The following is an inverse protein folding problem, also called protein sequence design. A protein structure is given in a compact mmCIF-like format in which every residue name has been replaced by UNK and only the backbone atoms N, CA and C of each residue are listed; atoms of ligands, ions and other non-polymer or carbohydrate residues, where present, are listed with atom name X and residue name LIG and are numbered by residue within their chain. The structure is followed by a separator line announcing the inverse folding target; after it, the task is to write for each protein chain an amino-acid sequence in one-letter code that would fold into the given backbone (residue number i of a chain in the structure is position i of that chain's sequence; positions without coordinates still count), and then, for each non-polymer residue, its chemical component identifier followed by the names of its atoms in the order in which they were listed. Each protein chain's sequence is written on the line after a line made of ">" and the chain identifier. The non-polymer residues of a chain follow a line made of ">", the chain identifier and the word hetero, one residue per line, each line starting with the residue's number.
data_IF_699758930680
#
_entry.id   IF_699758930680
#
_cell.length_a   1.000
_cell.length_b   1.000
_cell.length_c   1.000
_cell.angle_alpha   90.00
_cell.angle_beta   90.00
_cell.angle_gamma   90.00
#
_symmetry.space_group_name_H-M   'P 1'
#
loop_
_entity.id
_entity.type
_entity.pdbx_description
1 polymer ?
#
# COMPACT_ATOMS: atom_id res chain seq x y z
N UNK A 1 -5.53 27.67 11.32
CA UNK A 1 -4.89 26.83 11.15
C UNK A 1 -4.39 25.90 9.72
N UNK A 2 -3.21 26.32 9.52
CA UNK A 2 -3.00 25.76 8.32
C UNK A 2 -2.21 24.50 8.64
N UNK A 3 -2.97 22.88 7.96
CA UNK A 3 -2.52 22.03 7.79
C UNK A 3 -2.16 21.95 6.85
N UNK A 4 -0.39 21.26 7.09
CA UNK A 4 0.29 20.74 6.15
C UNK A 4 0.45 18.85 5.60
N UNK A 5 0.51 18.45 4.40
CA UNK A 5 0.89 17.04 4.49
C UNK A 5 2.21 17.53 4.42
N UNK A 6 3.20 16.90 4.92
CA UNK A 6 4.73 17.03 4.80
C UNK A 6 4.81 15.48 4.33
N UNK A 7 6.07 16.43 3.21
CA UNK A 7 6.47 15.40 2.39
C UNK A 7 7.73 13.97 2.60
N UNK A 8 7.51 13.81 4.22
CA UNK A 8 7.31 12.57 4.70
C UNK A 8 6.51 11.72 4.66
N UNK A 9 4.81 11.98 4.16
CA UNK A 9 4.04 10.98 4.00
C UNK A 9 4.06 10.35 2.87
N UNK A 10 4.54 10.52 1.99
CA UNK A 10 5.55 9.94 0.72
C UNK A 10 6.30 8.86 1.04
N UNK A 11 7.30 9.29 2.17
CA UNK A 11 8.12 8.00 2.27
C UNK A 11 7.64 7.20 3.41
N UNK A 12 6.20 7.73 3.98
CA UNK A 12 5.76 6.73 4.68
C UNK A 12 4.90 5.40 3.84
N UNK A 13 4.55 5.93 2.62
CA UNK A 13 3.45 5.00 1.85
C UNK A 13 4.94 3.65 1.08
N UNK A 14 5.95 4.62 0.84
CA UNK A 14 7.20 3.50 0.76
C UNK A 14 7.63 2.57 1.27
N UNK A 15 7.52 3.30 2.89
CA UNK A 15 7.81 2.16 3.66
C UNK A 15 6.79 1.05 4.06
N UNK A 16 5.65 1.65 3.99
CA UNK A 16 4.52 0.72 4.62
C UNK A 16 4.30 -0.64 4.06
N UNK A 17 4.15 -0.19 2.30
CA UNK A 17 4.31 -1.12 0.82
C UNK A 17 5.17 -1.44 0.30
N UNK A 18 6.50 -0.61 0.36
CA UNK A 18 7.61 -1.64 -0.03
C UNK A 18 8.06 -2.96 0.11
N UNK A 19 8.83 -3.62 -0.92
CA UNK A 19 9.42 -5.16 -0.66
C UNK A 19 10.77 -5.26 -1.77
N UNK A 20 11.65 -6.29 -1.50
CA UNK A 20 12.47 -6.29 -2.23
C UNK A 20 12.37 -6.27 -3.84
N UNK A 21 11.48 -6.39 -4.32
CA UNK A 21 11.26 -6.37 -6.10
C UNK A 21 10.88 -4.52 -6.21
N UNK A 22 10.81 -3.56 -5.07
CA UNK A 22 10.07 -2.35 -5.22
C UNK A 22 8.98 -1.67 -4.30
N UNK A 23 8.67 -0.58 -4.68
CA UNK A 23 7.63 0.17 -4.00
C UNK A 23 6.26 -0.81 -4.49
N UNK A 24 5.24 -0.81 -3.59
CA UNK A 24 4.09 -1.11 -4.14
C UNK A 24 3.15 0.06 -3.84
N UNK A 25 2.89 0.86 -4.98
CA UNK A 25 2.00 1.87 -5.19
C UNK A 25 0.33 1.84 -5.00
N UNK A 26 -0.21 2.66 -3.19
CA UNK A 26 -1.92 2.10 -4.02
C UNK A 26 -2.57 2.99 -5.17
N UNK A 27 -3.30 2.53 -6.13
CA UNK A 27 -3.73 3.07 -7.09
C UNK A 27 -4.18 4.38 -6.89
N UNK A 28 -4.49 4.78 -5.69
CA UNK A 28 -5.03 6.26 -5.49
C UNK A 28 -3.55 7.11 -5.67
N UNK A 29 -2.46 6.71 -5.18
CA UNK A 29 -1.43 7.55 -5.76
C UNK A 29 -0.43 7.23 -6.74
N UNK A 30 -1.03 6.10 -7.38
CA UNK A 30 0.17 5.76 -8.77
C UNK A 30 0.12 6.67 -9.85
N UNK A 31 0.93 7.45 -10.35
CA UNK A 31 1.13 8.38 -11.50
C UNK A 31 0.28 7.38 -12.43
N UNK A 32 0.66 5.52 -12.71
CA UNK A 32 0.27 4.96 -13.73
C UNK A 32 -0.41 3.82 -13.11
N UNK A 33 -1.13 3.88 -12.95
CA UNK A 33 -2.22 2.41 -12.29
C UNK A 33 -1.76 1.62 -13.50
N UNK A 34 -2.13 1.18 -14.83
CA UNK A 34 -1.92 0.53 -15.46
C UNK A 34 -0.74 0.72 -16.38
N UNK A 35 -0.12 -0.48 -16.54
CA UNK A 35 0.97 -0.56 -17.70
C UNK A 35 0.67 -1.88 -18.40
N UNK A 36 0.49 -1.19 -19.83
CA UNK A 36 0.06 -1.96 -20.99
C UNK A 36 1.25 -2.75 -21.52
N UNK A 37 1.75 -3.86 -21.93
CA UNK A 37 3.20 -4.62 -22.01
C UNK A 37 2.57 -5.40 -23.43
N UNK A 38 2.55 -5.69 -24.82
CA UNK A 38 3.16 -6.07 -25.89
C UNK A 38 3.90 -7.17 -25.37
N UNK A 39 4.05 -8.75 -25.93
CA UNK A 39 5.05 -9.58 -25.49
C UNK A 39 5.14 -10.39 -26.95
N UNK A 40 5.54 -9.71 -27.92
CA UNK A 40 6.11 -10.46 -29.23
C UNK A 40 6.67 -11.50 -28.58
N UNK A 41 6.05 -13.07 -29.24
CA UNK A 41 6.32 -14.47 -29.10
C UNK A 41 7.26 -15.01 -30.42
N UNK A 42 8.82 -15.27 -29.88
CA UNK A 42 9.70 -15.21 -31.17
C UNK A 42 10.07 -13.81 -31.68
N UNK A 43 11.71 -14.46 -32.44
CA UNK A 43 12.19 -13.26 -33.31
C UNK A 43 11.56 -12.45 -34.18
N UNK A 44 10.31 -12.30 -34.39
CA UNK A 44 9.30 -11.65 -35.52
C UNK A 44 7.90 -12.35 -35.84
N UNK A 45 7.04 -11.36 -34.88
CA UNK A 45 6.36 -10.84 -35.25
C UNK A 45 6.63 -10.24 -36.57
N UNK A 46 6.38 -10.18 -37.64
CA UNK A 46 6.86 -9.68 -39.53
C UNK A 46 6.45 -8.06 -38.85
N UNK A 47 6.59 -7.22 -39.42
CA UNK A 47 6.43 -5.76 -39.86
C UNK A 47 4.66 -5.27 -39.15
N UNK A 48 3.94 -6.46 -39.68
CA UNK A 48 2.72 -6.47 -39.32
C UNK A 48 1.99 -6.96 -38.24
N UNK A 49 2.83 -8.24 -37.37
CA UNK A 49 2.27 -8.09 -36.13
C UNK A 49 2.65 -7.21 -34.54
N UNK A 50 3.61 -6.57 -35.50
CA UNK A 50 3.97 -5.98 -34.57
C UNK A 50 3.26 -4.33 -34.05
N UNK A 51 2.54 -4.27 -35.49
CA UNK A 51 1.68 -3.05 -35.97
C UNK A 51 0.39 -3.21 -35.33
N UNK A 52 -0.01 -4.88 -35.16
CA UNK A 52 -1.37 -5.33 -34.94
C UNK A 52 -1.24 -5.34 -33.19
N UNK A 53 -0.11 -5.80 -32.74
CA UNK A 53 0.29 -5.30 -31.53
C UNK A 53 0.57 -4.20 -30.65
N UNK A 54 0.85 -3.35 -31.46
CA UNK A 54 0.74 -1.74 -31.41
C UNK A 54 -0.40 -0.68 -31.10
N UNK A 55 -1.08 -1.20 -32.21
CA UNK A 55 -2.52 -0.70 -32.59
C UNK A 55 -3.27 -1.26 -31.73
N UNK A 56 -3.40 -2.33 -30.86
CA UNK A 56 -4.19 -3.01 -30.19
C UNK A 56 -3.73 -2.56 -28.53
N UNK A 57 -2.92 -2.41 -28.09
CA UNK A 57 -2.13 -1.28 -27.27
C UNK A 57 -2.73 -0.01 -27.02
N UNK A 58 -2.38 0.73 -28.23
CA UNK A 58 -3.32 1.99 -28.18
C UNK A 58 -4.66 2.06 -27.97
N UNK A 59 -5.34 0.68 -28.71
CA UNK A 59 -6.30 0.61 -28.27
C UNK A 59 -6.81 0.43 -26.81
N UNK A 60 -6.26 0.01 -26.11
CA UNK A 60 -6.76 -0.43 -24.79
C UNK A 60 -6.31 0.48 -23.99
N UNK A 61 -5.17 1.36 -24.46
CA UNK A 61 -4.89 2.43 -23.83
C UNK A 61 -5.97 3.57 -23.49
N UNK A 62 -6.57 3.57 -24.78
CA UNK A 62 -7.83 4.74 -25.36
C UNK A 62 -8.84 4.29 -24.59
N UNK A 63 -9.20 3.29 -24.21
CA UNK A 63 -10.46 2.74 -23.71
C UNK A 63 -10.35 2.96 -22.01
N UNK A 64 -9.29 2.22 -21.54
CA UNK A 64 -8.73 2.46 -20.37
C UNK A 64 -8.90 3.77 -19.61
N UNK A 65 -8.40 4.58 -20.27
CA UNK A 65 -7.96 6.16 -20.57
C UNK A 65 -9.43 7.08 -20.62
N UNK A 66 -10.06 6.85 -21.16
CA UNK A 66 -11.77 6.90 -21.20
C UNK A 66 -12.32 6.45 -20.17
N UNK A 67 -12.61 5.34 -19.33
CA UNK A 67 -12.82 5.14 -18.05
C UNK A 67 -12.04 5.61 -17.09
N UNK A 68 -11.36 6.93 -17.09
CA UNK A 68 -10.84 7.29 -15.99
C UNK A 68 -9.42 6.92 -15.64
N UNK A 69 -8.86 5.62 -16.12
CA UNK A 69 -7.50 5.06 -15.63
C UNK A 69 -6.58 5.08 -16.44
N UNK A 70 -5.07 5.91 -15.28
CA UNK A 70 -3.95 6.02 -15.90
C UNK A 70 -3.14 4.86 -16.07
N UNK A 71 -3.30 4.80 -17.63
CA UNK A 71 -2.90 3.83 -18.79
C UNK A 71 -1.50 4.52 -19.49
N UNK A 72 -0.22 3.66 -19.25
CA UNK A 72 1.07 3.82 -19.68
C UNK A 72 1.51 2.58 -20.88
N UNK A 73 1.31 2.29 -22.16
CA UNK A 73 2.23 1.43 -23.39
C UNK A 73 3.90 1.14 -23.08
N UNK A 74 3.84 0.13 -22.34
CA UNK A 74 5.43 0.06 -22.55
C UNK A 74 5.64 -0.91 -24.22
N UNK A 75 6.12 0.20 -25.22
CA UNK A 75 6.21 -0.46 -26.22
C UNK A 75 8.11 -0.88 -27.07
N UNK A 76 8.67 -0.11 -25.76
CA UNK A 76 10.05 -0.51 -26.28
C UNK A 76 10.71 -1.71 -26.35
N UNK A 77 11.71 -2.07 -27.53
CA UNK A 77 12.30 -2.85 -28.16
C UNK A 77 13.06 -3.59 -27.02
N UNK A 78 12.75 -3.78 -25.87
CA UNK A 78 13.57 -5.15 -24.82
C UNK A 78 13.05 -6.37 -24.67
N UNK A 79 13.57 -6.95 -23.70
CA UNK A 79 12.87 -8.39 -23.32
C UNK A 79 11.81 -8.07 -22.44
N UNK A 80 10.87 -8.82 -22.57
CA UNK A 80 9.61 -8.66 -21.50
C UNK A 80 9.82 -8.62 -20.17
N UNK A 81 11.07 -9.46 -19.52
CA UNK A 81 11.30 -9.45 -18.60
C UNK A 81 11.82 -7.94 -17.91
N UNK A 82 12.56 -7.32 -18.64
CA UNK A 82 13.19 -5.77 -18.38
C UNK A 82 11.92 -5.01 -18.23
N UNK A 83 10.84 -5.12 -19.17
CA UNK A 83 9.77 -4.41 -18.85
C UNK A 83 8.93 -4.58 -17.27
N UNK A 84 8.93 -5.62 -17.49
CA UNK A 84 8.32 -6.58 -15.62
C UNK A 84 9.01 -6.06 -15.19
N UNK A 85 10.39 -6.18 -14.81
CA UNK A 85 10.55 -5.51 -13.49
C UNK A 85 11.24 -4.43 -13.48
N UNK A 86 11.07 -3.60 -14.68
CA UNK A 86 10.71 -1.50 -14.83
C UNK A 86 9.28 -1.73 -14.43
N UNK A 87 8.54 -2.31 -14.08
CA UNK A 87 6.98 -1.85 -14.31
C UNK A 87 7.05 -1.84 -12.45
N UNK A 88 7.54 -3.35 -11.90
CA UNK A 88 7.39 -3.83 -10.96
C UNK A 88 8.38 -3.20 -9.71
N UNK A 89 9.43 -2.28 -10.41
CA UNK A 89 10.39 -1.34 -9.37
C UNK A 89 9.64 -0.15 -9.20
N UNK A 90 8.72 0.13 -10.45
CA UNK A 90 8.38 1.35 -10.50
C UNK A 90 6.62 1.15 -10.00
N UNK A 91 6.25 0.59 -8.81
CA UNK A 91 4.98 0.24 -8.48
C UNK A 91 4.22 0.24 -8.85
N UNK A 92 4.16 0.06 -10.58
CA UNK A 92 2.90 0.26 -11.20
C UNK A 92 1.71 -0.94 -10.68
N UNK A 93 0.32 -0.58 -10.38
CA UNK A 93 -0.66 -1.32 -9.31
C UNK A 93 -0.39 -2.62 -10.22
N UNK A 94 -0.93 -2.55 -11.57
CA UNK A 94 -1.38 -3.51 -12.53
C UNK A 94 -0.63 -3.31 -14.11
N UNK A 95 -0.23 -4.88 -14.39
CA UNK A 95 0.47 -5.06 -15.58
C UNK A 95 -0.56 -5.60 -16.23
N UNK A 96 -0.55 -5.48 -17.70
CA UNK A 96 -1.45 -6.03 -19.00
C UNK A 96 -0.68 -6.45 -19.69
N UNK A 97 -0.48 -7.87 -20.11
CA UNK A 97 0.23 -8.60 -20.87
C UNK A 97 -0.69 -9.08 -22.04
N UNK A 98 0.02 -9.37 -23.17
CA UNK A 98 -0.76 -9.83 -24.22
C UNK A 98 0.00 -9.98 -25.55
N UNK A 99 -0.05 -11.19 -26.45
CA UNK A 99 0.25 -11.15 -27.99
C UNK A 99 -0.06 -11.31 -28.97
N UNK A 100 0.27 -11.78 -29.91
CA UNK A 100 -0.18 -11.84 -31.17
C UNK A 100 -1.45 -12.96 -30.89
N UNK A 101 -1.50 -13.78 -30.46
CA UNK A 101 -2.66 -15.01 -30.33
C UNK A 101 -3.60 -14.27 -29.25
N UNK A 102 -3.11 -13.73 -28.14
CA UNK A 102 -4.19 -13.02 -27.27
C UNK A 102 -5.24 -11.84 -27.96
N UNK A 103 -4.47 -11.15 -28.69
CA UNK A 103 -5.23 -10.54 -29.90
C UNK A 103 -6.48 -11.06 -30.66
N UNK A 104 -5.69 -11.91 -30.91
CA UNK A 104 -6.87 -12.86 -31.86
C UNK A 104 -8.18 -13.78 -31.39
N UNK A 105 -7.84 -13.66 -29.68
CA UNK A 105 -8.92 -14.92 -28.75
C UNK A 105 -9.58 -13.92 -28.04
N UNK A 106 -8.94 -12.27 -28.18
CA UNK A 106 -9.50 -10.99 -27.71
C UNK A 106 -9.08 -11.25 -25.96
N UNK A 107 -8.41 -11.68 -25.69
CA UNK A 107 -7.84 -12.06 -23.92
C UNK A 107 -6.68 -11.07 -23.72
N UNK A 108 -6.31 -11.15 -22.52
CA UNK A 108 -5.18 -10.82 -22.07
C UNK A 108 -4.56 -11.71 -20.70
N UNK A 109 -3.53 -11.51 -20.25
CA UNK A 109 -3.06 -11.53 -18.65
C UNK A 109 -2.84 -9.82 -18.06
N UNK A 110 -3.39 -10.24 -16.83
CA UNK A 110 -3.54 -9.01 -16.27
C UNK A 110 -2.35 -9.53 -15.02
N UNK A 111 -1.27 -8.94 -14.57
CA UNK A 111 -0.51 -8.90 -13.58
C UNK A 111 -0.53 -7.97 -12.44
N UNK A 112 -1.01 -8.48 -11.10
CA UNK A 112 -1.22 -7.34 -9.98
C UNK A 112 0.04 -7.59 -9.14
N UNK A 113 0.37 -6.19 -8.78
CA UNK A 113 1.56 -6.17 -8.11
C UNK A 113 1.49 -5.96 -6.36
N UNK A 114 0.37 -5.77 -6.18
CA UNK A 114 0.06 -6.14 -4.57
C UNK A 114 -0.06 -7.65 -4.00
N UNK A 115 0.39 -8.56 -5.00
CA UNK A 115 0.37 -10.16 -4.70
C UNK A 115 1.72 -10.48 -5.41
N UNK A 116 2.25 -11.59 -4.26
CA UNK A 116 3.39 -12.21 -4.96
C UNK A 116 3.33 -13.64 -5.34
N UNK A 117 3.70 -14.28 -6.39
CA UNK A 117 3.71 -15.76 -7.23
C UNK A 117 2.61 -16.00 -8.37
N UNK A 118 2.08 -16.96 -8.71
CA UNK A 118 1.07 -17.50 -9.39
C UNK A 118 -0.18 -16.97 -9.28
N UNK A 119 -0.81 -16.52 -7.79
CA UNK A 119 -2.11 -16.02 -8.08
C UNK A 119 -1.97 -14.69 -8.34
N UNK A 120 -0.96 -14.17 -8.73
CA UNK A 120 -0.90 -12.13 -8.71
C UNK A 120 -1.14 -12.62 -10.44
N UNK A 121 -1.66 -13.31 -11.36
CA UNK A 121 -1.71 -13.34 -12.88
C UNK A 121 -2.83 -14.20 -12.84
N UNK A 122 -4.11 -13.06 -13.37
CA UNK A 122 -5.24 -13.65 -14.32
C UNK A 122 -5.34 -13.75 -15.36
N UNK A 123 -5.46 -14.91 -16.33
CA UNK A 123 -5.23 -15.27 -17.61
C UNK A 123 -6.76 -14.68 -18.19
N UNK A 124 -6.82 -15.14 -19.29
CA UNK A 124 -7.86 -15.20 -20.02
C UNK A 124 -8.85 -14.03 -19.63
N UNK A 125 -8.65 -13.21 -19.33
CA UNK A 125 -9.69 -11.83 -19.16
C UNK A 125 -9.17 -10.96 -20.59
N UNK A 126 -10.84 -11.19 -20.89
CA UNK A 126 -11.41 -10.35 -22.47
C UNK A 126 -11.16 -9.30 -22.36
N UNK A 127 -10.40 -9.01 -23.54
CA UNK A 127 -10.23 -7.32 -23.88
C UNK A 127 -11.40 -6.80 -24.48
N UNK A 128 -12.74 -7.31 -24.85
CA UNK A 128 -13.78 -7.11 -25.10
C UNK A 128 -13.89 -5.55 -24.73
N UNK A 129 -15.10 -4.60 -25.52
CA UNK A 129 -15.20 -2.76 -25.13
C UNK A 129 -15.84 -3.00 -23.98
N UNK A 130 -15.29 -2.44 -22.78
CA UNK A 130 -16.32 -2.47 -21.63
C UNK A 130 -16.01 -3.19 -20.83
N UNK A 131 -15.70 -4.48 -20.83
CA UNK A 131 -15.57 -5.55 -20.43
C UNK A 131 -14.03 -5.17 -19.27
N UNK A 132 -12.72 -4.80 -20.48
CA UNK A 132 -11.78 -4.57 -19.39
C UNK A 132 -11.62 -3.84 -18.64
N UNK A 133 -11.94 -2.84 -19.00
CA UNK A 133 -12.27 -1.89 -17.91
C UNK A 133 -13.19 -1.91 -16.49
N UNK A 134 -14.02 -2.67 -16.44
CA UNK A 134 -15.10 -2.95 -15.48
C UNK A 134 -13.50 -3.87 -14.52
N UNK A 135 -12.82 -5.04 -15.18
CA UNK A 135 -12.44 -5.55 -14.67
C UNK A 135 -11.05 -4.40 -14.20
N UNK A 136 -10.53 -4.02 -15.06
CA UNK A 136 -9.49 -3.23 -14.11
C UNK A 136 -9.42 -2.11 -12.87
N UNK A 137 -10.78 -1.85 -13.05
CA UNK A 137 -11.25 -0.59 -12.14
C UNK A 137 -11.61 -1.60 -10.85
N UNK A 138 -12.01 -2.94 -10.70
CA UNK A 138 -12.10 -3.62 -9.92
C UNK A 138 -11.05 -4.33 -9.25
N UNK A 139 -10.16 -4.93 -9.74
CA UNK A 139 -8.82 -5.06 -9.34
C UNK A 139 -8.24 -3.44 -9.10
N UNK A 140 -8.37 -2.35 -9.54
CA UNK A 140 -7.54 -1.72 -8.52
C UNK A 140 -8.44 -1.22 -7.23
N UNK A 141 -9.50 -1.22 -7.12
CA UNK A 141 -9.97 -0.93 -6.05
C UNK A 141 -9.72 -2.07 -5.16
N UNK A 142 -9.64 -3.14 -5.62
CA UNK A 142 -9.22 -4.41 -4.67
C UNK A 142 -7.79 -4.32 -3.77
N UNK A 143 -6.94 -3.80 -5.07
CA UNK A 143 -5.82 -3.52 -4.66
C UNK A 143 -5.18 -2.33 -3.83
N UNK A 144 -6.23 -1.54 -3.82
CA UNK A 144 -6.28 -0.55 -2.79
C UNK A 144 -6.56 -0.80 -1.15
N UNK A 145 -7.42 -1.61 -2.08
CA UNK A 145 -8.06 -2.48 0.08
C UNK A 145 -7.35 -3.38 0.60
N UNK A 146 -6.67 -4.44 -0.18
CA UNK A 146 -5.93 -5.10 0.33
C UNK A 146 -4.29 -4.28 0.54
N UNK A 147 -3.75 -3.14 0.35
CA UNK A 147 -2.70 -2.87 0.52
C UNK A 147 -3.40 -2.03 2.02
N UNK A 148 -4.54 -1.42 2.13
CA UNK A 148 -4.80 -0.27 3.11
C UNK A 148 -5.02 -1.85 4.71
N UNK A 149 -5.86 -2.85 4.35
CA UNK A 149 -6.14 -4.08 5.13
C UNK A 149 -4.64 -4.50 5.68
N UNK A 150 -3.47 -4.90 4.85
CA UNK A 150 -2.45 -5.32 4.91
C UNK A 150 -1.79 -4.45 5.99
N UNK A 151 -1.31 -3.02 5.53
CA UNK A 151 -1.08 -1.85 6.62
C UNK A 151 -1.55 -1.58 7.88
N UNK A 152 -2.54 -2.01 8.34
CA UNK A 152 -3.90 -1.55 9.49
C UNK A 152 -3.40 -3.31 10.21
N UNK A 153 -3.13 -4.17 9.44
CA UNK A 153 -3.23 -5.60 10.30
C UNK A 153 -1.71 -5.65 10.72
N UNK A 154 -0.65 -4.85 9.83
CA UNK A 154 1.16 -4.78 10.45
C UNK A 154 0.84 -4.20 11.43
N UNK A 155 0.27 -2.40 11.66
CA UNK A 155 -0.10 -1.91 12.47
C UNK A 155 -0.82 -2.13 13.77
N UNK A 156 -1.55 -3.06 13.43
CA UNK A 156 -2.36 -3.50 14.85
C UNK A 156 -1.61 -4.49 15.79
N UNK A 157 -0.30 -5.35 14.90
CA UNK A 157 0.53 -6.72 15.41
C UNK A 157 1.55 -5.99 16.23
N UNK A 158 2.00 -4.42 15.95
CA UNK A 158 2.77 -3.41 16.38
C UNK A 158 2.88 -2.56 17.34
N UNK A 159 1.25 -2.81 18.20
CA UNK A 159 0.67 -2.05 18.91
C UNK A 159 0.14 -3.00 19.96
N UNK A 160 0.91 -2.76 20.85
CA UNK A 160 -0.01 -3.57 22.54
C UNK A 160 -0.16 -2.88 23.31
N UNK A 161 -1.48 -3.68 24.01
CA UNK A 161 -2.30 -2.83 25.43
C UNK A 161 -1.30 -2.97 26.66
N UNK A 162 -1.10 -1.99 27.07
CA UNK A 162 -0.16 -1.83 28.99
C UNK A 162 -1.25 -1.25 29.59
N UNK A 163 -1.02 -1.97 30.94
CA UNK A 163 -1.36 -1.24 32.49
C UNK A 163 -0.72 -1.07 33.24
N UNK A 164 0.75 -1.07 33.01
CA UNK A 164 1.41 0.16 33.98
C UNK A 164 2.63 0.51 33.02
N UNK A 165 3.47 1.17 34.05
CA UNK A 165 4.61 1.65 33.44
C UNK A 165 6.24 0.94 33.34
N UNK A 166 5.75 -0.45 33.97
CA UNK A 166 6.77 -1.26 33.30
C UNK A 166 6.44 -2.33 31.93
N UNK A 167 5.46 -2.43 31.89
CA UNK A 167 4.46 -3.08 30.44
C UNK A 167 5.05 -1.81 29.72
N UNK A 168 5.13 -0.69 29.71
CA UNK A 168 5.36 0.40 28.85
C UNK A 168 6.59 -0.02 28.10
N UNK A 169 7.80 0.13 29.60
CA UNK A 169 9.20 0.09 29.10
C UNK A 169 9.08 -0.86 28.06
N UNK A 170 8.70 -2.63 28.65
CA UNK A 170 9.18 -3.55 28.36
C UNK A 170 8.97 -3.80 26.73
N UNK A 171 7.35 -2.92 26.68
CA UNK A 171 7.37 -2.85 25.23
C UNK A 171 7.58 -2.31 24.27
N UNK A 172 8.84 -1.07 24.90
CA UNK A 172 9.73 -0.04 23.73
C UNK A 172 10.75 -0.64 23.81
N UNK A 173 11.22 -1.01 24.51
CA UNK A 173 12.76 -2.06 24.74
C UNK A 173 12.56 -3.18 23.64
N UNK A 174 11.26 -3.88 23.50
CA UNK A 174 11.05 -4.77 21.97
C UNK A 174 10.69 -4.48 21.38
N UNK A 175 10.91 -3.10 20.88
CA UNK A 175 10.33 -1.91 19.83
C UNK A 175 8.75 -2.28 19.31
N UNK A 176 7.95 -2.22 20.13
CA UNK A 176 6.59 -2.29 19.83
C UNK A 176 6.29 -1.16 20.21
N UNK A 177 4.94 -0.35 19.90
CA UNK A 177 4.38 0.78 20.43
C UNK A 177 3.54 0.19 21.19
N UNK A 178 3.09 1.48 22.80
CA UNK A 178 2.97 0.63 23.70
C UNK A 178 1.39 1.33 23.52
N UNK A 179 0.05 0.88 23.79
CA UNK A 179 -1.25 2.06 24.49
C UNK A 179 -1.61 1.56 25.54
N UNK A 180 -2.13 2.55 26.41
CA UNK A 180 -2.35 2.11 27.88
C UNK A 180 -3.01 3.53 28.51
N UNK A 181 -3.63 3.58 29.37
CA UNK A 181 -4.31 4.55 30.41
C UNK A 181 -3.55 5.60 30.48
N UNK A 182 -3.79 6.51 30.26
CA UNK A 182 -2.90 7.64 30.92
C UNK A 182 -3.68 9.00 31.22
N UNK A 183 -3.77 10.03 32.49
CA UNK A 183 -4.19 10.95 32.86
C UNK A 183 -2.81 12.10 33.20
N UNK A 184 -1.48 11.78 32.54
CA UNK A 184 -0.37 12.78 33.23
C UNK A 184 -0.28 13.87 32.06
N UNK A 185 0.37 14.79 32.75
CA UNK A 185 0.39 16.34 31.88
C UNK A 185 1.95 16.27 30.97
N UNK A 186 2.42 17.43 31.08
CA UNK A 186 3.79 17.69 30.22
C UNK A 186 4.58 16.95 30.92
N UNK A 187 4.99 17.27 32.22
CA UNK A 187 5.53 16.95 33.10
C UNK A 187 6.22 15.43 33.12
N UNK A 188 5.34 15.00 33.11
CA UNK A 188 4.92 13.49 32.91
C UNK A 188 5.55 12.86 31.66
N UNK A 189 4.81 13.43 31.09
CA UNK A 189 5.37 13.29 29.67
C UNK A 189 6.81 13.08 29.29
N UNK A 190 7.45 14.40 29.85
CA UNK A 190 8.84 14.65 29.65
C UNK A 190 9.62 13.38 30.70
N UNK A 191 9.22 13.00 31.99
CA UNK A 191 9.47 11.62 32.81
C UNK A 191 9.72 10.37 31.94
N UNK A 192 8.38 10.19 31.18
CA UNK A 192 8.49 9.28 30.84
C UNK A 192 9.34 8.97 29.57
N UNK A 193 9.44 9.80 28.66
CA UNK A 193 10.41 10.50 27.75
C UNK A 193 12.15 10.39 27.77
N UNK A 194 12.38 10.70 29.34
CA UNK A 194 13.66 10.38 29.76
C UNK A 194 14.28 9.12 30.24
N UNK A 195 12.62 8.67 30.65
CA UNK A 195 13.04 7.69 31.81
C UNK A 195 12.78 6.13 31.06
N UNK A 196 11.94 6.25 29.87
CA UNK A 196 11.54 4.95 29.20
C UNK A 196 12.24 5.27 27.53
N UNK A 197 12.18 6.12 27.34
CA UNK A 197 13.00 6.75 25.97
C UNK A 197 11.37 6.45 25.13
N UNK A 198 10.44 6.94 25.50
CA UNK A 198 9.17 6.95 25.16
C UNK A 198 8.43 8.12 24.87
N UNK A 199 8.23 8.54 23.48
CA UNK A 199 7.25 9.72 23.49
C UNK A 199 6.11 9.17 23.33
N UNK A 200 5.01 10.29 23.53
CA UNK A 200 3.63 10.01 23.18
C UNK A 200 3.27 10.63 21.94
N UNK A 201 2.81 9.64 21.05
CA UNK A 201 2.69 9.79 19.66
C UNK A 201 1.54 10.42 19.77
N UNK A 202 -0.20 9.98 20.20
CA UNK A 202 -1.37 10.52 20.29
C UNK A 202 -2.13 10.06 21.08
N UNK A 203 -3.13 10.61 21.99
CA UNK A 203 -4.06 10.37 22.34
C UNK A 203 -5.45 9.88 21.38
N UNK A 204 -5.69 8.76 20.76
CA UNK A 204 -6.45 8.17 20.05
C UNK A 204 -8.17 8.88 20.28
N UNK A 205 -8.59 9.57 19.20
CA UNK A 205 -9.71 10.03 19.10
C UNK A 205 -10.91 9.30 19.59
N UNK A 206 -10.97 7.99 18.80
CA UNK A 206 -11.97 7.08 19.24
C UNK A 206 -11.28 6.46 20.84
N UNK A 207 -11.50 6.80 21.57
CA UNK A 207 -11.63 5.89 23.01
C UNK A 207 -12.10 4.38 23.19
N UNK A 208 -11.63 3.26 23.77
CA UNK A 208 -12.02 2.28 23.96
C UNK A 208 -12.92 2.28 24.77
N UNK A 209 -13.47 1.40 25.13
CA UNK A 209 -14.71 1.25 25.81
C UNK A 209 -14.42 0.72 27.45
N UNK A 210 -13.26 0.10 27.14
CA UNK A 210 -12.64 -0.64 27.75
C UNK A 210 -12.16 0.84 29.24
N UNK A 211 -12.18 1.58 28.93
CA UNK A 211 -12.10 3.16 30.14
C UNK A 211 -12.95 3.22 30.44
N UNK A 212 -13.13 2.65 31.83
CA UNK A 212 -14.12 3.37 32.60
C UNK A 212 -13.70 4.19 33.40
N UNK A 213 -14.12 5.58 33.24
CA UNK A 213 -14.07 6.65 34.08
C UNK A 213 -14.13 6.50 35.23
N UNK A 214 -13.31 6.49 36.53
CA UNK A 214 -13.01 6.33 37.76
C UNK A 214 -12.57 5.37 38.17
N UNK A 215 -12.08 4.16 37.33
CA UNK A 215 -11.87 2.86 37.90
C UNK A 215 -10.57 2.15 37.39
N UNK A 216 -10.62 3.11 35.71
CA UNK A 216 -8.97 2.95 35.37
C UNK A 216 -7.88 3.80 36.03
N UNK A 217 -6.73 3.19 36.65
CA UNK A 217 -5.40 4.31 37.29
C UNK A 217 -4.53 3.99 35.56
N UNK A 218 -3.71 5.59 35.58
CA UNK A 218 -2.93 5.69 34.45
C UNK A 218 -2.15 5.00 34.87
N UNK A 219 -1.02 4.85 33.64
CA UNK A 219 0.13 3.53 33.54
C UNK A 219 1.23 4.34 34.37
N UNK A 220 1.16 5.44 34.64
CA UNK A 220 2.45 6.28 34.96
C UNK A 220 2.42 6.57 36.51
N UNK A 221 1.15 7.49 36.29
CA UNK A 221 0.88 8.22 38.07
C UNK A 221 -0.17 7.98 38.72
N UNK A 222 -0.33 7.08 38.93
CA UNK A 222 -1.67 6.09 39.69
C UNK A 222 -2.34 6.53 39.76
N UNK A 223 -2.69 8.53 39.18
CA UNK A 223 -4.40 8.93 39.32
C UNK A 223 -4.98 8.33 37.96
N UNK A 224 -6.39 8.67 37.94
CA UNK A 224 -7.43 8.04 37.45
C UNK A 224 -7.41 8.30 36.08
N UNK A 225 -7.43 7.65 35.42
CA UNK A 225 -7.39 7.99 33.76
C UNK A 225 -8.50 8.12 32.79
N UNK A 226 -8.39 9.20 32.52
CA UNK A 226 -9.46 9.68 31.50
C UNK A 226 -9.93 9.32 29.54
N UNK A 227 -8.23 9.18 29.24
CA UNK A 227 -8.01 8.63 28.10
C UNK A 227 -7.22 7.67 27.97
N UNK A 228 -6.78 7.05 26.95
CA UNK A 228 -5.83 6.17 26.56
C UNK A 228 -4.62 6.71 25.62
N UNK A 229 -3.51 7.00 25.80
CA UNK A 229 -2.33 7.46 24.92
C UNK A 229 -1.71 6.20 24.43
N UNK A 230 -0.92 6.71 22.60
CA UNK A 230 -0.30 5.66 22.24
C UNK A 230 1.18 6.56 22.66
N UNK A 231 2.15 5.48 23.12
CA UNK A 231 3.72 5.57 23.15
C UNK A 231 4.51 5.04 22.02
N UNK A 232 5.12 5.66 21.71
CA UNK A 232 5.83 4.97 20.64
C UNK A 232 7.87 5.27 20.79
N UNK A 233 8.94 4.57 20.97
CA UNK A 233 10.41 4.65 20.75
C UNK A 233 10.51 6.06 20.32
N UNK A 234 10.98 7.00 21.14
CA UNK A 234 11.62 8.65 20.54
C UNK A 234 12.53 8.12 19.28
N UNK A 235 12.37 8.98 18.29
CA UNK A 235 13.70 9.01 17.05
C UNK A 235 14.56 9.81 17.41
N UNK A 236 16.19 8.92 17.82
CA UNK A 236 17.31 9.73 18.05
C UNK A 236 17.61 10.97 17.62
#
# INVERSE_FOLDING_TARGET
>A
MACGLPSGALQGVALAHGDAAGIRLPPALAPVQVVIVPVPKGGGGGAGGRAALAAEAERLRGELQAAGVRAEVDGRSCVPGAKFGSSERRGVPLRIEFDTESVASRTCVISKRDEPGPAAKLRDVSTEPGALAAAVIDLLDDAQLALRWRSAAALQSEVVDVSSYWELRDAIEAGKWARGPWAGGADDEAAVLREAGAALVCIPLEQPSSLQRGWTTCLYTGYQATEVAVFARAAP
#
